data_IF_188933500473
#
_entry.id   IF_188933500473
#
_cell.length_a   1.000
_cell.length_b   1.000
_cell.length_c   1.000
_cell.angle_alpha   90.00
_cell.angle_beta   90.00
_cell.angle_gamma   90.00
#
_symmetry.space_group_name_H-M   'P 1'
#
loop_
_entity.id
_entity.type
_entity.pdbx_description
1 polymer ?
#
# COMPACT_ATOMS: atom_id res chain seq x y z
N UNK A 1 -5.76 -3.60 27.66
CA UNK A 1 -5.34 -2.05 27.61
C UNK A 1 -4.37 -1.32 26.93
N UNK A 2 -4.63 -0.65 25.84
CA UNK A 2 -3.45 0.24 24.80
C UNK A 2 -2.41 1.09 25.38
N UNK A 3 -1.67 1.17 25.51
CA UNK A 3 -0.35 2.36 26.23
C UNK A 3 0.07 2.84 25.20
N UNK A 4 0.28 4.45 25.25
CA UNK A 4 1.53 4.62 24.83
C UNK A 4 2.90 4.84 25.97
N UNK A 5 3.97 4.56 25.04
CA UNK A 5 4.73 4.40 25.15
C UNK A 5 5.95 5.15 24.47
N UNK A 6 7.26 5.55 25.00
CA UNK A 6 8.42 5.72 24.37
C UNK A 6 9.42 4.45 24.34
N UNK A 7 9.96 3.89 22.43
CA UNK A 7 11.01 2.90 22.92
C UNK A 7 12.15 3.97 21.90
N UNK A 8 13.39 4.21 22.00
CA UNK A 8 14.25 4.86 21.45
C UNK A 8 14.03 5.82 20.34
N UNK A 9 13.28 6.87 20.99
CA UNK A 9 12.57 8.24 21.08
C UNK A 9 11.47 7.57 19.78
N UNK A 10 11.05 6.66 19.61
CA UNK A 10 9.87 6.27 18.53
C UNK A 10 8.53 6.30 19.63
N UNK A 11 7.60 6.86 19.28
CA UNK A 11 6.25 6.40 19.43
C UNK A 11 5.73 5.19 19.31
N UNK A 12 5.29 4.64 20.45
CA UNK A 12 5.01 2.98 20.51
C UNK A 12 3.41 2.97 20.78
N UNK A 13 2.89 2.13 20.41
CA UNK A 13 1.46 1.40 20.76
C UNK A 13 1.97 -0.18 21.53
N UNK A 14 1.77 -0.26 22.69
CA UNK A 14 1.44 -1.87 23.21
C UNK A 14 0.48 -2.00 23.47
N UNK A 15 -0.62 -3.39 23.31
CA UNK A 15 -1.73 -3.66 23.53
C UNK A 15 -0.88 -5.63 23.88
N UNK A 16 -1.29 -5.93 25.33
CA UNK A 16 -1.55 -7.00 25.59
C UNK A 16 -2.66 -8.42 24.90
N UNK A 17 -2.02 -9.12 24.29
CA UNK A 17 -2.53 -10.28 23.13
C UNK A 17 -2.43 -11.02 23.68
N UNK A 18 -3.15 -12.73 23.55
CA UNK A 18 -3.05 -13.82 23.52
C UNK A 18 -2.62 -14.23 22.47
N UNK A 19 -1.87 -15.61 21.99
CA UNK A 19 -1.37 -15.81 20.68
C UNK A 19 0.41 -15.04 20.74
N UNK A 20 0.45 -15.88 19.29
CA UNK A 20 2.38 -15.16 18.61
C UNK A 20 1.92 -13.51 18.62
N UNK A 21 3.70 -13.20 19.26
CA UNK A 21 3.71 -11.68 19.52
C UNK A 21 3.80 -11.11 18.08
N UNK A 22 3.10 -10.09 18.23
CA UNK A 22 3.03 -9.14 16.74
C UNK A 22 3.86 -7.81 16.64
N UNK A 23 3.92 -7.51 15.89
CA UNK A 23 4.21 -5.91 15.98
C UNK A 23 4.80 -5.17 14.61
N UNK A 24 4.98 -4.01 14.65
CA UNK A 24 5.48 -3.23 13.21
C UNK A 24 5.55 -1.87 13.12
N UNK A 25 5.86 -1.67 12.69
CA UNK A 25 6.46 0.37 12.33
C UNK A 25 5.61 0.74 11.41
N UNK A 26 4.93 1.79 11.70
CA UNK A 26 4.17 2.71 10.38
C UNK A 26 4.76 3.49 10.12
N UNK A 27 5.32 4.42 8.90
CA UNK A 27 6.01 5.76 8.52
C UNK A 27 5.23 6.54 7.67
N UNK A 28 6.06 6.92 6.95
CA UNK A 28 5.64 7.87 5.72
C UNK A 28 5.42 6.91 4.82
N UNK A 29 4.53 6.90 4.17
CA UNK A 29 4.68 6.06 2.59
C UNK A 29 4.45 4.46 2.52
N UNK A 30 4.80 3.97 4.18
CA UNK A 30 4.60 2.65 4.15
C UNK A 30 3.92 1.86 5.53
N UNK A 31 3.93 1.13 5.80
CA UNK A 31 4.01 -0.15 7.12
C UNK A 31 4.82 -1.05 6.80
N UNK A 32 5.36 -1.70 7.99
CA UNK A 32 5.84 -2.75 8.01
C UNK A 32 5.21 -4.20 9.03
N UNK A 33 5.47 -5.24 9.15
CA UNK A 33 4.45 -6.00 10.23
C UNK A 33 5.74 -7.53 10.30
N UNK A 34 6.03 -8.00 11.60
CA UNK A 34 6.19 -9.53 11.69
C UNK A 34 5.36 -9.85 12.86
N UNK A 35 5.03 -11.05 12.92
CA UNK A 35 4.64 -12.01 13.71
C UNK A 35 5.49 -13.17 13.96
N UNK A 36 6.01 -13.75 15.28
CA UNK A 36 6.73 -14.84 15.86
C UNK A 36 7.30 -14.89 17.25
N UNK A 37 8.35 -15.34 17.51
CA UNK A 37 8.69 -14.78 18.69
C UNK A 37 9.87 -13.84 19.26
N UNK A 38 9.61 -13.45 20.60
CA UNK A 38 10.26 -12.05 20.52
C UNK A 38 11.81 -11.78 20.03
N UNK A 39 12.40 -12.75 19.79
CA UNK A 39 13.72 -12.55 19.38
C UNK A 39 13.84 -12.55 17.79
N UNK A 40 13.14 -12.80 17.07
CA UNK A 40 12.31 -12.49 16.14
C UNK A 40 12.17 -11.71 15.32
N UNK A 41 10.87 -11.00 15.71
CA UNK A 41 10.27 -9.35 16.16
C UNK A 41 11.62 -8.31 16.49
N UNK A 42 12.70 -8.84 17.47
CA UNK A 42 13.64 -7.72 18.18
C UNK A 42 14.57 -7.94 16.75
N UNK A 43 14.84 -9.12 16.14
CA UNK A 43 15.99 -8.97 14.93
C UNK A 43 15.47 -8.03 13.49
N UNK A 44 14.21 -8.87 13.68
CA UNK A 44 13.42 -7.83 12.09
C UNK A 44 13.55 -6.36 12.32
N UNK A 45 12.79 -5.92 13.60
CA UNK A 45 12.55 -4.47 13.59
C UNK A 45 13.91 -4.08 13.87
N UNK A 46 14.90 -4.56 14.41
CA UNK A 46 16.71 -3.82 14.84
C UNK A 46 17.26 -3.87 13.91
N UNK A 47 16.81 -4.75 12.27
CA UNK A 47 17.61 -5.23 11.22
C UNK A 47 17.53 -3.64 10.83
N UNK A 48 19.09 -3.34 9.89
CA UNK A 48 18.96 -1.98 9.00
C UNK A 48 18.58 -1.82 7.74
N UNK A 49 18.01 -3.15 7.20
CA UNK A 49 16.72 -3.38 6.22
C UNK A 49 15.58 -2.43 6.33
N UNK A 50 15.46 -2.14 7.71
CA UNK A 50 14.44 -1.53 7.66
C UNK A 50 14.22 0.36 7.58
N UNK A 51 16.09 0.35 7.35
CA UNK A 51 16.24 1.98 7.02
C UNK A 51 17.13 2.05 6.01
N UNK A 52 17.39 0.46 5.01
CA UNK A 52 17.38 0.96 3.68
C UNK A 52 15.91 1.11 3.19
N UNK A 53 15.64 2.19 2.03
CA UNK A 53 14.69 2.45 1.26
C UNK A 53 14.12 1.51 0.84
N UNK A 54 13.15 0.64 0.86
CA UNK A 54 12.35 -0.03 0.18
C UNK A 54 12.55 0.15 -1.15
N UNK A 55 12.20 -0.22 -2.29
CA UNK A 55 12.23 -0.04 -3.77
C UNK A 55 11.19 1.20 -3.64
N UNK A 56 10.51 1.50 -3.45
CA UNK A 56 9.33 2.50 -3.22
C UNK A 56 9.97 3.94 -3.02
N UNK A 57 10.57 3.70 -1.51
CA UNK A 57 11.45 4.98 -0.64
C UNK A 57 12.84 5.51 -1.82
N UNK A 58 13.13 4.28 -2.40
CA UNK A 58 14.42 4.77 -3.40
C UNK A 58 14.19 5.50 -4.49
N UNK A 59 12.56 5.18 -4.82
CA UNK A 59 11.63 5.83 -6.71
C UNK A 59 11.46 7.18 -6.09
N UNK A 60 11.21 7.31 -4.80
CA UNK A 60 10.75 8.40 -4.02
C UNK A 60 11.67 9.91 -4.01
N UNK A 61 13.43 9.10 -3.50
CA UNK A 61 14.19 9.73 -3.37
C UNK A 61 14.48 10.26 -4.60
N UNK A 62 14.62 9.56 -5.91
CA UNK A 62 14.45 9.49 -7.05
C UNK A 62 13.77 10.97 -7.64
N UNK A 63 12.62 11.42 -7.24
CA UNK A 63 11.91 12.46 -7.55
C UNK A 63 12.13 13.62 -6.54
N UNK A 64 12.84 13.56 -5.94
CA UNK A 64 13.06 14.96 -4.76
C UNK A 64 12.11 14.54 -3.52
N UNK A 65 11.73 13.77 -3.23
CA UNK A 65 10.82 13.44 -2.42
C UNK A 65 11.52 12.84 -1.39
N UNK A 66 12.42 13.55 0.17
CA UNK A 66 13.31 12.87 1.03
C UNK A 66 12.45 12.41 1.99
N UNK A 67 11.95 10.64 1.80
CA UNK A 67 11.08 10.30 2.75
C UNK A 67 12.42 9.36 4.17
N UNK A 68 12.90 10.03 4.73
CA UNK A 68 13.86 9.31 5.66
C UNK A 68 13.04 8.77 6.74
N UNK A 69 12.70 7.52 7.07
CA UNK A 69 12.56 6.71 8.00
C UNK A 69 12.87 7.36 9.30
N UNK A 70 12.39 8.48 10.07
CA UNK A 70 13.44 8.83 11.04
C UNK A 70 12.05 8.53 12.58
N UNK A 71 12.87 8.87 13.51
CA UNK A 71 12.22 8.52 14.98
C UNK A 71 10.70 9.07 14.81
N UNK A 72 10.74 10.54 14.54
CA UNK A 72 9.93 11.49 14.65
C UNK A 72 8.49 10.82 13.51
N UNK A 73 8.87 10.12 12.71
CA UNK A 73 7.92 9.91 11.49
C UNK A 73 7.65 8.64 11.36
N UNK A 74 7.80 7.90 13.04
CA UNK A 74 7.68 6.63 13.14
C UNK A 74 6.91 6.07 14.02
N UNK A 75 6.10 5.36 13.91
CA UNK A 75 5.20 5.13 15.30
C UNK A 75 5.63 3.56 15.20
N UNK A 76 5.75 2.81 16.15
CA UNK A 76 5.96 1.39 16.11
C UNK A 76 4.62 1.04 17.12
N UNK A 77 3.98 -0.48 17.04
CA UNK A 77 3.16 -1.29 17.35
C UNK A 77 3.61 -2.32 17.78
N UNK A 78 3.14 -2.75 18.79
CA UNK A 78 3.43 -4.29 19.49
C UNK A 78 1.93 -4.32 20.00
N UNK A 79 1.50 -6.17 19.34
CA UNK A 79 0.71 -6.82 20.31
C UNK A 79 1.28 -7.99 21.01
N UNK A 80 1.38 -7.42 22.26
CA UNK A 80 2.10 -8.31 23.40
C UNK A 80 2.34 -7.95 24.56
N UNK A 81 2.80 -8.53 25.60
CA UNK A 81 2.75 -8.14 26.66
C UNK A 81 3.71 -6.84 27.15
N UNK A 82 4.64 -7.22 26.31
CA UNK A 82 5.90 -6.00 26.80
C UNK A 82 6.74 -5.75 25.25
N UNK A 83 8.17 -4.87 25.10
CA UNK A 83 8.49 -4.62 24.32
C UNK A 83 9.66 -5.76 24.28
N UNK A 84 10.10 -6.67 23.17
CA UNK A 84 11.16 -7.69 23.09
C UNK A 84 11.93 -7.10 23.62
N UNK A 85 12.82 -7.83 24.95
CA UNK A 85 14.00 -7.54 25.04
C UNK A 85 15.59 -7.67 23.73
N UNK A 86 15.83 -6.46 23.57
CA UNK A 86 16.91 -6.34 22.75
C UNK A 86 16.12 -5.16 21.51
N UNK A 87 15.48 -5.37 21.62
CA UNK A 87 14.39 -4.26 20.02
C UNK A 87 15.44 -3.18 20.20
N UNK A 88 15.58 -2.81 18.95
CA UNK A 88 16.73 -1.96 19.21
C UNK A 88 16.07 -0.84 17.88
N UNK A 89 16.12 0.77 17.80
CA UNK A 89 15.38 0.92 16.73
C UNK A 89 16.57 2.32 16.12
N UNK A 90 17.22 1.82 15.41
CA UNK A 90 18.47 2.33 14.47
C UNK A 90 18.00 3.47 13.59
N UNK A 91 16.86 4.47 14.33
CA UNK A 91 16.25 5.82 13.33
C UNK A 91 17.22 6.62 13.44
N UNK A 92 17.35 7.31 12.63
CA UNK A 92 18.06 8.77 12.71
C UNK A 92 16.99 9.93 13.34
N UNK A 93 17.35 10.68 14.13
CA UNK A 93 16.21 11.83 14.95
C UNK A 93 16.27 12.90 13.61
N UNK A 94 15.66 13.11 13.23
CA UNK A 94 15.50 14.64 12.52
C UNK A 94 13.79 15.45 13.08
N UNK A 95 13.28 16.14 12.35
CA UNK A 95 12.20 16.98 12.36
C UNK A 95 11.21 15.90 11.68
N UNK A 96 9.89 15.95 12.58
CA UNK A 96 8.46 15.37 12.23
C UNK A 96 8.08 15.85 10.58
N UNK A 97 7.70 15.42 9.68
CA UNK A 97 7.80 16.10 8.30
C UNK A 97 6.32 15.39 8.31
N UNK A 98 5.08 16.70 7.95
CA UNK A 98 3.87 16.43 7.36
C UNK A 98 3.88 15.31 6.37
N UNK A 99 2.78 14.23 6.39
CA UNK A 99 2.98 14.05 4.86
C UNK A 99 3.35 15.64 3.46
N UNK A 100 3.57 15.01 2.72
CA UNK A 100 3.75 16.12 1.80
C UNK A 100 2.17 16.26 0.99
N UNK A 101 1.70 17.80 0.57
CA UNK A 101 0.76 17.65 0.39
C UNK A 101 0.14 17.08 -0.85
N UNK A 102 -0.77 16.33 -1.73
CA UNK A 102 -1.02 15.79 -2.38
C UNK A 102 -0.64 16.36 -3.85
N UNK A 103 0.64 16.21 -4.02
CA UNK A 103 1.35 16.97 -5.56
C UNK A 103 0.75 16.07 -6.43
N UNK A 104 0.14 16.07 -7.75
CA UNK A 104 0.01 15.04 -8.44
C UNK A 104 -1.34 14.39 -8.29
N UNK A 105 -2.41 14.97 -7.54
CA UNK A 105 -3.73 14.39 -8.17
C UNK A 105 -4.16 14.02 -9.54
N UNK A 106 -4.50 13.48 -10.26
CA UNK A 106 -5.15 13.42 -11.46
C UNK A 106 -6.58 14.34 -11.00
N UNK A 107 -6.59 15.17 -11.91
CA UNK A 107 -7.63 15.99 -11.96
C UNK A 107 -8.85 14.99 -12.07
N UNK A 108 -9.89 15.06 -11.35
CA UNK A 108 -11.08 14.12 -11.41
C UNK A 108 -11.27 13.74 -12.79
N UNK A 109 -11.35 12.71 -13.36
CA UNK A 109 -12.02 12.00 -14.67
C UNK A 109 -12.96 12.85 -14.86
N UNK A 110 -13.47 13.05 -16.43
CA UNK A 110 -14.48 13.23 -17.06
C UNK A 110 -15.12 11.89 -17.30
N UNK A 111 -14.42 10.73 -17.37
CA UNK A 111 -14.84 9.63 -17.62
C UNK A 111 -15.05 9.00 -16.39
N UNK A 112 -16.10 8.18 -16.16
CA UNK A 112 -16.91 7.40 -15.00
C UNK A 112 -15.98 6.51 -14.15
N UNK A 113 -15.09 6.11 -14.94
CA UNK A 113 -14.19 4.88 -14.15
C UNK A 113 -12.82 5.71 -13.36
N UNK A 114 -12.43 6.81 -13.91
CA UNK A 114 -11.50 7.21 -13.31
C UNK A 114 -10.33 7.28 -14.74
N UNK A 115 -9.00 6.63 -14.50
CA UNK A 115 -8.11 6.76 -15.41
C UNK A 115 -7.21 5.51 -14.85
N UNK A 116 -7.15 4.86 -16.11
CA UNK A 116 -6.46 3.47 -16.36
C UNK A 116 -4.79 3.84 -17.14
N UNK A 117 -4.23 2.72 -17.03
CA UNK A 117 -2.69 2.70 -17.42
C UNK A 117 -2.57 0.92 -17.41
N UNK A 118 -1.85 0.23 -18.29
CA UNK A 118 -0.80 -0.89 -18.51
C UNK A 118 0.18 -1.14 -17.94
N UNK A 119 0.02 -2.06 -17.30
CA UNK A 119 1.53 -2.04 -16.59
C UNK A 119 2.09 -3.99 -17.30
N UNK A 120 3.30 -3.91 -16.90
CA UNK A 120 3.95 -5.12 -18.03
C UNK A 120 3.65 -6.71 -17.03
N UNK A 121 2.77 -6.34 -15.98
CA UNK A 121 2.88 -7.56 -14.91
C UNK A 121 1.03 -7.96 -14.50
N UNK A 122 1.39 -9.16 -14.78
CA UNK A 122 -0.19 -9.79 -14.58
C UNK A 122 -1.32 -9.59 -13.23
N UNK A 123 -1.31 -8.59 -12.96
CA UNK A 123 -1.45 -7.93 -12.12
C UNK A 123 -2.83 -7.03 -12.14
N UNK A 124 -3.97 -6.64 -11.50
CA UNK A 124 -4.91 -5.78 -11.70
C UNK A 124 -4.80 -5.35 -9.79
N UNK A 125 -4.55 -3.35 -10.56
CA UNK A 125 -4.63 -2.66 -9.23
C UNK A 125 -5.40 -1.51 -9.55
N UNK A 126 -6.11 -1.18 -7.77
CA UNK A 126 -7.04 -0.32 -8.14
C UNK A 126 -6.10 0.87 -6.90
N UNK A 127 -6.04 1.96 -7.69
CA UNK A 127 -6.39 3.30 -6.63
C UNK A 127 -6.75 4.21 -6.32
N UNK A 128 -7.13 4.72 -5.30
CA UNK A 128 -8.30 5.62 -5.06
C UNK A 128 -7.75 6.87 -3.71
N UNK A 129 -8.56 8.03 -3.93
CA UNK A 129 -8.03 9.00 -2.77
C UNK A 129 -9.62 9.49 -2.00
N UNK A 130 -10.14 8.79 -1.05
CA UNK A 130 -11.14 9.34 -0.18
C UNK A 130 -11.14 10.25 0.79
N UNK A 131 -12.47 10.63 1.43
CA UNK A 131 -12.15 11.50 2.46
C UNK A 131 -12.29 10.43 3.80
N UNK A 132 -11.11 10.24 4.69
CA UNK A 132 -11.06 9.61 6.06
C UNK A 132 -12.57 9.61 6.81
N UNK A 133 -13.30 8.38 6.75
CA UNK A 133 -13.95 8.31 7.28
C UNK A 133 -14.16 6.70 7.28
N UNK A 134 -15.00 6.23 8.80
CA UNK A 134 -15.45 4.72 8.31
C UNK A 134 -16.07 3.90 7.59
N UNK A 135 -17.04 4.64 6.78
CA UNK A 135 -17.34 4.24 5.63
C UNK A 135 -16.47 3.98 4.40
N UNK A 136 -15.72 4.34 4.57
CA UNK A 136 -14.38 4.30 3.66
C UNK A 136 -13.67 3.15 3.97
N UNK A 137 -13.59 3.44 5.14
CA UNK A 137 -12.40 2.27 5.83
C UNK A 137 -13.01 0.87 5.69
N UNK A 138 -14.43 0.85 6.02
CA UNK A 138 -15.71 -0.09 5.40
C UNK A 138 -15.26 -0.66 3.81
N UNK A 139 -15.91 -0.02 3.15
CA UNK A 139 -15.29 -0.21 1.50
C UNK A 139 -14.28 -0.93 1.27
N UNK A 140 -12.99 -0.35 2.01
CA UNK A 140 -11.48 -0.82 1.22
C UNK A 140 -11.90 -2.57 2.34
N UNK A 141 -12.22 -3.17 3.04
CA UNK A 141 -12.56 -4.02 3.32
C UNK A 141 -14.12 -4.66 2.91
N UNK A 142 -14.87 -4.52 2.04
CA UNK A 142 -15.98 -4.87 1.22
C UNK A 142 -14.87 -5.34 0.43
N UNK A 143 -14.03 -4.33 -0.79
CA UNK A 143 -13.62 -4.73 -1.50
C UNK A 143 -12.52 -6.36 -1.32
N UNK A 144 -12.21 -6.64 -0.31
CA UNK A 144 -11.23 -7.75 -0.06
C UNK A 144 -12.27 -8.51 -0.01
N UNK A 145 -13.62 -8.68 0.71
CA UNK A 145 -14.37 -9.92 0.49
C UNK A 145 -15.05 -9.88 -0.86
N UNK A 146 -15.54 -8.73 -1.82
CA UNK A 146 -16.09 -9.26 -3.11
C UNK A 146 -15.18 -9.93 -3.53
N UNK A 147 -13.88 -9.66 -3.60
CA UNK A 147 -12.43 -9.95 -5.06
C UNK A 147 -11.58 -11.37 -4.27
N UNK A 148 -12.21 -11.13 -2.66
CA UNK A 148 -11.03 -12.35 -2.13
C UNK A 148 -12.06 -13.68 -2.59
N UNK A 149 -13.07 -14.07 -2.99
CA UNK A 149 -14.18 -14.39 -3.62
C UNK A 149 -13.24 -15.79 -4.68
N UNK A 150 -12.63 -15.36 -5.31
CA UNK A 150 -12.38 -15.62 -6.78
C UNK A 150 -10.90 -15.39 -6.87
N UNK A 151 -9.83 -14.88 -6.13
CA UNK A 151 -8.47 -14.71 -6.63
C UNK A 151 -8.21 -13.95 -4.96
N UNK A 152 -6.31 -14.64 -4.82
CA UNK A 152 -6.31 -13.87 -3.81
C UNK A 152 -5.73 -12.46 -4.10
N UNK A 153 -6.14 -11.53 -3.21
CA UNK A 153 -6.69 -9.82 -3.10
C UNK A 153 -6.27 -9.74 -1.92
N UNK A 154 -4.94 -8.90 -2.14
CA UNK A 154 -4.69 -7.40 -0.95
C UNK A 154 -5.30 -5.94 -0.87
N UNK A 155 -5.98 -5.75 0.06
CA UNK A 155 -6.64 -4.46 0.32
C UNK A 155 -5.46 -3.57 1.47
N UNK A 156 -5.41 -2.33 1.34
CA UNK A 156 -5.14 -1.17 2.69
C UNK A 156 -5.75 -0.16 2.24
N UNK A 157 -6.45 0.52 3.51
CA UNK A 157 -6.52 1.98 3.99
C UNK A 157 -5.58 2.77 4.95
N UNK A 158 -4.99 4.06 4.18
CA UNK A 158 -4.06 4.63 4.84
C UNK A 158 -4.54 6.17 5.04
N UNK A 159 -4.93 6.37 6.11
CA UNK A 159 -5.18 7.56 6.61
C UNK A 159 -4.18 8.93 6.38
N UNK A 160 -4.51 9.96 5.87
CA UNK A 160 -3.63 11.48 5.71
C UNK A 160 -3.75 12.47 6.20
N UNK A 161 -2.21 12.79 6.83
CA UNK A 161 -2.55 14.34 7.41
C UNK A 161 -3.74 15.16 7.07
N UNK A 162 -3.81 15.40 5.37
CA UNK A 162 -4.61 16.38 5.09
C UNK A 162 -6.44 15.39 5.18
N UNK A 163 -6.78 14.97 6.32
CA UNK A 163 -7.58 14.68 6.36
C UNK A 163 -8.85 13.35 5.18
N UNK A 164 -8.03 13.12 4.43
CA UNK A 164 -8.08 12.00 3.12
C UNK A 164 -7.59 10.54 3.47
N UNK A 165 -7.75 9.86 2.53
CA UNK A 165 -7.38 8.44 2.94
C UNK A 165 -7.23 7.97 1.45
N UNK A 166 -5.85 6.89 1.35
CA UNK A 166 -5.71 6.05 -0.05
C UNK A 166 -6.29 4.34 0.54
N UNK A 167 -7.46 4.13 -0.71
CA UNK A 167 -7.55 3.03 -0.86
C UNK A 167 -6.47 1.99 -1.50
N UNK A 168 -6.27 1.34 -1.46
CA UNK A 168 -5.16 0.19 -2.83
C UNK A 168 -5.74 -1.20 -2.59
N UNK A 169 -6.46 -1.49 -3.50
CA UNK A 169 -6.91 -3.01 -3.97
C UNK A 169 -5.98 -3.64 -5.25
N UNK A 170 -5.33 -4.76 -4.64
CA UNK A 170 -4.21 -5.53 -5.63
C UNK A 170 -4.60 -6.73 -5.72
N UNK A 171 -4.79 -7.51 -6.99
CA UNK A 171 -5.36 -8.87 -7.20
C UNK A 171 -4.97 -9.39 -8.05
N UNK A 172 -4.37 -10.77 -8.15
CA UNK A 172 -3.53 -11.46 -9.02
C UNK A 172 -4.08 -12.64 -9.11
N UNK A 173 -4.18 -13.13 -10.52
CA UNK A 173 -4.30 -14.32 -10.92
C UNK A 173 -3.14 -15.66 -10.56
N UNK A 174 -3.96 -16.69 -10.04
CA UNK A 174 -2.62 -17.85 -10.14
C UNK A 174 -2.24 -18.51 -11.06
N UNK A 175 -0.98 -18.51 -11.55
CA UNK A 175 -0.78 -19.17 -13.06
C UNK A 175 -1.10 -20.68 -13.05
N UNK A 176 -2.22 -21.05 -12.26
CA UNK A 176 -2.76 -22.55 -12.62
C UNK A 176 -4.29 -23.18 -13.13
N UNK A 177 -4.95 -21.74 -12.90
CA UNK A 177 -6.53 -21.69 -13.18
C UNK A 177 -6.97 -20.32 -13.66
N UNK A 178 -6.35 -19.25 -13.39
CA UNK A 178 -7.30 -17.86 -13.15
C UNK A 178 -6.40 -16.69 -14.15
N UNK A 179 -6.23 -17.19 -15.74
CA UNK A 179 -5.44 -15.94 -16.43
C UNK A 179 -5.70 -14.31 -16.03
N UNK A 180 -4.75 -13.34 -16.20
CA UNK A 180 -4.76 -12.05 -16.03
C UNK A 180 -6.20 -11.61 -16.36
N UNK A 181 -6.69 -11.85 -17.46
CA UNK A 181 -7.79 -11.34 -17.66
C UNK A 181 -9.33 -11.59 -17.14
N UNK A 182 -9.32 -13.01 -16.58
CA UNK A 182 -10.44 -13.32 -15.98
C UNK A 182 -10.56 -12.10 -14.76
N UNK A 183 -8.73 -11.99 -14.22
CA UNK A 183 -9.17 -11.30 -12.82
C UNK A 183 -9.61 -9.67 -13.44
N UNK A 184 -9.04 -9.54 -14.13
CA UNK A 184 -9.09 -7.46 -14.49
C UNK A 184 -11.03 -7.92 -14.86
N UNK A 185 -11.36 -9.11 -15.77
CA UNK A 185 -12.83 -8.74 -16.21
C UNK A 185 -13.70 -8.42 -14.81
N UNK A 186 -13.24 -9.83 -13.72
CA UNK A 186 -14.08 -9.42 -12.31
C UNK A 186 -13.78 -8.19 -11.30
N UNK A 187 -12.72 -7.71 -11.45
CA UNK A 187 -12.72 -6.33 -10.79
C UNK A 187 -13.06 -5.19 -11.28
N UNK A 188 -13.16 -5.37 -12.79
CA UNK A 188 -14.12 -4.52 -13.39
C UNK A 188 -15.60 -4.31 -13.39
N UNK A 189 -16.03 -5.77 -12.92
CA UNK A 189 -17.42 -5.97 -12.56
C UNK A 189 -18.03 -5.29 -10.98
N UNK A 190 -16.51 -5.68 -10.23
CA UNK A 190 -16.82 -4.96 -9.14
C UNK A 190 -16.77 -3.32 -9.03
N UNK A 191 -15.60 -2.99 -10.03
CA UNK A 191 -15.65 -1.34 -9.71
C UNK A 191 -16.96 -0.72 -10.50
N UNK A 192 -17.63 -1.67 -11.76
CA UNK A 192 -18.77 -1.28 -12.04
C UNK A 192 -19.94 -1.27 -11.23
N UNK A 193 -20.31 -2.29 -10.15
CA UNK A 193 -21.26 -2.04 -9.15
C UNK A 193 -20.77 -1.17 -7.89
N UNK A 194 -19.78 -0.92 -8.05
CA UNK A 194 -19.41 0.48 -7.14
C UNK A 194 -19.48 1.71 -7.76
N UNK A 195 -19.97 1.97 -8.56
CA UNK A 195 -19.50 3.02 -9.55
C UNK A 195 -21.61 3.51 -9.51
N UNK A 196 -22.46 2.61 -9.45
CA UNK A 196 -23.36 2.69 -9.03
C UNK A 196 -24.36 2.55 -7.87
N UNK A 197 -23.70 2.18 -7.04
CA UNK A 197 -23.70 2.27 -5.97
C UNK A 197 -24.38 0.97 -5.48
N UNK A 198 -24.08 -0.41 -5.92
CA UNK A 198 -24.52 -1.20 -5.60
C UNK A 198 -23.51 -2.42 -5.16
N UNK A 199 -23.61 -2.65 -4.05
CA UNK A 199 -23.03 -3.34 -3.37
C UNK A 199 -23.73 -4.64 -1.86
N UNK A 200 -23.80 -5.69 -2.97
CA UNK A 200 -24.33 -6.77 -1.76
C UNK A 200 -24.21 -6.29 -0.17
N UNK A 201 -25.72 -6.12 0.57
CA UNK A 201 -26.06 -6.19 1.99
C UNK A 201 -25.27 -7.15 3.04
N UNK A 202 -25.28 -8.10 2.04
CA UNK A 202 -24.27 -9.32 2.84
C UNK A 202 -23.14 -9.35 3.07
N UNK A 203 -22.56 -8.01 2.48
CA UNK A 203 -21.04 -8.16 2.26
C UNK A 203 -20.33 -7.42 3.54
N UNK A 204 -21.41 -6.40 3.79
CA UNK A 204 -21.32 -5.29 4.99
C UNK A 204 -20.99 -6.07 6.36
N UNK A 205 -21.73 -7.15 6.62
CA UNK A 205 -21.13 -7.41 8.10
C UNK A 205 -19.76 -8.24 7.93
N UNK A 206 -19.45 -8.96 6.94
CA UNK A 206 -18.20 -9.56 7.11
C UNK A 206 -16.92 -8.71 7.40
N UNK A 207 -17.28 -7.87 6.17
CA UNK A 207 -16.79 -6.23 6.55
C UNK A 207 -16.23 -5.49 7.55
N UNK A 208 -17.36 -5.35 8.16
CA UNK A 208 -17.31 -4.54 9.40
C UNK A 208 -17.08 -5.96 10.77
N UNK A 209 -16.57 -7.03 10.46
CA UNK A 209 -16.27 -8.39 11.32
C UNK A 209 -14.45 -8.05 11.18
N UNK A 210 -13.79 -6.99 10.59
CA UNK A 210 -12.28 -7.11 10.33
C UNK A 210 -11.56 -7.04 11.35
N UNK A 211 -10.46 -7.41 11.58
CA UNK A 211 -9.95 -7.37 12.84
C UNK A 211 -9.17 -6.16 12.76
N UNK A 212 -9.01 -5.12 12.23
CA UNK A 212 -8.38 -3.89 12.79
C UNK A 212 -9.70 -2.91 13.09
N UNK A 213 -10.90 -3.76 13.71
CA UNK A 213 -11.97 -2.50 13.93
C UNK A 213 -12.01 -2.16 15.60
N UNK A 214 -13.00 -1.23 15.62
CA UNK A 214 -12.83 -1.00 17.05
C UNK A 214 -13.43 -2.26 17.80
N UNK A 215 -14.22 -2.37 17.37
CA UNK A 215 -14.90 -4.00 17.61
C UNK A 215 -13.78 -4.45 17.63
N UNK A 216 -12.89 -4.88 17.39
CA UNK A 216 -11.74 -6.14 17.16
C UNK A 216 -11.20 -5.86 18.55
N UNK A 217 -10.08 -7.23 18.86
CA UNK A 217 -9.48 -7.34 19.67
C UNK A 217 -8.59 -5.84 20.29
N UNK A 218 -8.01 -5.08 21.12
CA UNK A 218 -7.44 -4.09 20.94
C UNK A 218 -5.99 -4.36 20.68
N UNK A 219 -5.20 -5.37 20.11
CA UNK A 219 -4.33 -6.17 19.54
C UNK A 219 -3.98 -5.60 17.69
N UNK A 220 -5.50 -6.22 17.19
CA UNK A 220 -5.50 -6.16 15.64
C UNK A 220 -5.40 -4.82 15.27
N UNK A 221 -6.17 -3.68 16.36
CA UNK A 221 -6.68 -2.05 15.99
C UNK A 221 -4.87 -1.40 15.92
N UNK A 222 -4.16 -1.96 16.66
CA UNK A 222 -3.39 -1.03 16.83
C UNK A 222 -1.98 -0.92 15.06
N UNK A 223 -2.16 -1.33 14.22
CA UNK A 223 -1.48 -1.10 12.91
C UNK A 223 -2.44 0.42 12.56
N UNK A 224 -4.09 0.28 12.53
CA UNK A 224 -4.34 1.36 11.86
C UNK A 224 -4.51 2.79 12.74
N UNK A 225 -4.19 2.88 14.44
CA UNK A 225 -3.98 3.41 15.25
C UNK A 225 -2.57 4.27 15.43
N UNK A 226 -1.56 3.53 15.05
CA UNK A 226 -0.15 3.95 14.85
C UNK A 226 -0.36 4.75 13.05
N UNK A 227 -0.97 4.19 11.97
CA UNK A 227 -1.62 5.18 11.07
C UNK A 227 -2.10 6.60 11.42
N UNK A 228 -3.17 6.21 11.99
CA UNK A 228 -4.04 7.61 12.55
C UNK A 228 -3.46 8.66 13.66
N UNK A 229 -1.99 8.09 14.43
CA UNK A 229 -1.14 8.95 15.28
C UNK A 229 -0.16 9.55 14.75
N UNK A 230 -0.04 8.47 13.08
CA UNK A 230 1.14 9.09 12.51
C UNK A 230 0.72 9.92 11.34
N UNK A 231 -0.21 10.41 11.09
CA UNK A 231 -1.14 11.27 10.22
C UNK A 231 -1.48 12.32 11.19
N UNK A 232 -1.52 12.08 12.50
CA UNK A 232 -1.90 13.19 13.68
C UNK A 232 -3.53 13.36 13.13
N UNK A 233 -4.17 12.35 13.01
CA UNK A 233 -5.37 12.09 12.63
C UNK A 233 -6.26 11.38 14.10
N UNK A 234 -7.55 11.94 14.63
CA UNK A 234 -8.38 11.24 15.79
C UNK A 234 -8.93 9.52 15.22
N UNK A 235 -8.68 9.01 16.19
CA UNK A 235 -8.86 7.49 15.72
C UNK A 235 -10.51 7.17 15.54
N UNK A 236 -10.92 6.81 14.60
CA UNK A 236 -12.03 6.04 14.17
C UNK A 236 -12.66 5.51 15.42
N UNK A 237 -14.26 6.18 15.73
CA UNK A 237 -14.60 4.87 17.39
C UNK A 237 -15.59 4.01 16.84
N UNK A 238 -15.39 3.09 17.61
CA UNK A 238 -16.53 2.23 18.07
C UNK A 238 -18.00 2.48 17.30
N UNK A 239 -18.33 4.12 17.78
CA UNK A 239 -19.76 4.44 17.61
C UNK A 239 -19.63 4.71 15.78
N UNK A 240 -18.75 5.43 15.36
CA UNK A 240 -18.49 5.42 14.23
C UNK A 240 -18.74 4.75 12.92
N UNK A 241 -18.19 3.05 13.78
CA UNK A 241 -18.22 2.08 13.05
C UNK A 241 -19.85 1.21 12.97
N UNK A 242 -20.26 1.46 13.88
CA UNK A 242 -21.91 1.04 14.41
C UNK A 242 -23.06 2.08 13.50
N UNK A 243 -22.38 3.16 13.43
CA UNK A 243 -23.41 4.20 12.47
C UNK A 243 -23.00 4.05 11.23
N UNK A 244 -21.82 3.05 10.45
CA UNK A 244 -22.05 3.02 9.06
C UNK A 244 -23.46 1.93 8.83
N UNK A 245 -23.88 2.92 7.54
CA UNK A 245 -24.92 2.11 6.48
C UNK A 245 -24.36 1.80 5.59
N UNK A 246 -25.03 0.75 4.67
CA UNK A 246 -25.25 0.20 3.35
C UNK A 246 -24.63 1.72 2.66
N UNK A 247 -25.58 2.58 2.43
CA UNK A 247 -25.97 3.86 1.39
C UNK A 247 -25.07 4.94 1.88
N UNK A 248 -24.02 4.60 3.36
CA UNK A 248 -22.85 5.72 3.29
C UNK A 248 -21.40 4.69 2.53
N UNK A 249 -21.56 3.68 2.76
CA UNK A 249 -20.53 2.93 2.19
C UNK A 249 -20.79 3.26 0.47
N UNK A 250 -21.79 2.85 0.29
CA UNK A 250 -22.19 3.31 -1.23
C UNK A 250 -21.90 4.62 -1.78
N UNK A 251 -22.27 5.54 -1.16
CA UNK A 251 -21.94 6.65 -1.52
C UNK A 251 -20.57 7.21 -1.34
N UNK A 252 -19.65 6.62 -0.74
CA UNK A 252 -18.08 7.07 -0.79
C UNK A 252 -17.64 5.98 -1.81
N UNK A 253 -18.02 4.92 -2.36
CA UNK A 253 -17.64 3.89 -3.58
C UNK A 253 -18.26 4.86 -4.62
N UNK A 254 -19.38 5.31 -4.95
CA UNK A 254 -19.43 5.69 -6.02
C UNK A 254 -18.80 7.44 -6.14
N UNK A 255 -18.33 8.19 -5.21
CA UNK A 255 -17.63 9.14 -4.95
C UNK A 255 -16.09 8.86 -5.46
N UNK A 256 -15.34 8.09 -5.14
CA UNK A 256 -14.19 7.18 -4.98
C UNK A 256 -13.56 6.86 -6.20
N UNK A 257 -14.84 6.61 -7.35
CA UNK A 257 -14.87 6.26 -8.77
C UNK A 257 -14.20 7.79 -10.25
N UNK A 258 -14.20 8.72 -9.90
CA UNK A 258 -13.76 9.68 -10.41
C UNK A 258 -12.18 10.04 -9.76
N UNK A 259 -11.87 9.29 -8.88
CA UNK A 259 -10.63 9.72 -8.34
C UNK A 259 -9.95 7.83 -8.66
N UNK A 260 -10.43 7.15 -9.14
CA UNK A 260 -10.00 5.75 -9.41
C UNK A 260 -8.54 5.56 -10.35
N UNK A 261 -7.61 5.08 -10.34
CA UNK A 261 -6.61 5.15 -11.16
C UNK A 261 -6.62 3.57 -11.52
N UNK A 262 -7.10 2.51 -12.15
CA UNK A 262 -6.58 0.79 -12.73
C UNK A 262 -5.32 1.19 -12.83
N UNK A 263 -4.58 0.14 -12.45
CA UNK A 263 -3.09 -0.70 -13.32
C UNK A 263 -4.21 -2.13 -14.16
N UNK A 264 -4.25 -2.20 -15.33
CA UNK A 264 -4.41 -3.46 -16.13
C UNK A 264 -3.07 -4.12 -16.27
N UNK A 265 -3.73 -5.24 -16.94
CA UNK A 265 -2.50 -6.14 -16.99
C UNK A 265 -2.13 -6.27 -18.38
N UNK A 266 -0.51 -6.37 -18.89
CA UNK A 266 0.13 -6.50 -20.15
C UNK A 266 0.20 -4.99 -20.87
N UNK A 267 -0.38 -4.69 -22.03
CA UNK A 267 -0.61 -3.84 -22.63
C UNK A 267 -2.43 -3.43 -22.98
N UNK A 268 -3.00 -3.90 -21.93
CA UNK A 268 -4.45 -3.34 -22.12
C UNK A 268 -4.90 -2.35 -21.52
N UNK A 269 -5.76 -1.95 -22.35
CA UNK A 269 -6.65 -0.30 -21.56
C UNK A 269 -7.99 -1.14 -21.10
N UNK A 270 -8.66 0.18 -20.52
CA UNK A 270 -9.91 -0.03 -19.95
C UNK A 270 -10.43 0.55 -20.28
N UNK A 271 -10.30 1.25 -21.59
CA UNK A 271 -11.43 2.17 -22.12
C UNK A 271 -13.09 1.96 -22.09
N UNK A 272 -13.23 0.02 -22.81
CA UNK A 272 -14.57 -0.32 -22.77
C UNK A 272 -15.02 -0.19 -21.61
N UNK A 273 -14.68 -0.28 -20.29
CA UNK A 273 -15.20 -0.06 -19.16
C UNK A 273 -15.61 1.37 -18.59
N UNK A 274 -15.73 2.53 -19.21
CA UNK A 274 -15.30 3.45 -19.07
C UNK A 274 -13.98 4.35 -18.07
N UNK A 275 -13.02 3.70 -18.58
CA UNK A 275 -12.20 4.42 -17.98
C UNK A 275 -11.06 4.91 -19.13
N UNK A 276 -10.71 6.49 -18.67
CA UNK A 276 -9.86 7.38 -19.71
C UNK A 276 -8.23 7.07 -19.51
N UNK A 277 -7.29 6.89 -20.83
CA UNK A 277 -6.23 6.74 -20.64
C UNK A 277 -5.55 7.78 -19.44
N UNK A 278 -4.69 7.30 -17.94
CA UNK A 278 -4.04 8.36 -17.45
C UNK A 278 -3.15 9.03 -18.31
N UNK A 279 -3.45 10.64 -17.92
CA UNK A 279 -2.12 11.52 -18.72
C UNK A 279 -0.99 11.28 -18.03
N UNK A 280 -0.28 10.63 -19.26
CA UNK A 280 1.21 10.57 -19.51
C UNK A 280 2.41 11.27 -19.72
N UNK A 281 3.24 11.36 -19.07
CA UNK A 281 3.94 10.96 -17.87
C UNK A 281 2.24 12.12 -16.86
N UNK A 282 2.29 10.81 -16.20
CA UNK A 282 1.67 11.43 -14.79
C UNK A 282 2.37 12.98 -13.69
N UNK A 283 1.96 14.21 -13.67
CA UNK A 283 2.62 14.88 -13.54
C UNK A 283 3.68 14.86 -12.29
N UNK A 284 4.85 14.59 -12.73
CA UNK A 284 5.66 14.43 -11.52
C UNK A 284 6.20 15.98 -10.98
N UNK A 285 6.31 16.48 -9.70
CA UNK A 285 6.57 17.41 -9.44
C UNK A 285 7.76 17.77 -10.38
N UNK A 286 8.09 18.86 -10.13
CA UNK A 286 9.47 19.35 -11.04
C UNK A 286 10.44 18.70 -10.02
N UNK A 287 11.40 17.98 -10.10
CA UNK A 287 12.46 17.71 -9.13
C UNK A 287 13.62 18.57 -9.81
N UNK A 288 14.50 19.21 -8.92
CA UNK A 288 15.76 19.81 -8.86
C UNK A 288 16.49 18.64 -8.98
N UNK A 289 16.65 18.18 -10.54
CA UNK A 289 17.71 17.08 -10.91
C UNK A 289 19.39 17.52 -10.11
N UNK A 290 19.49 16.47 -9.60
CA UNK A 290 21.30 16.17 -8.84
C UNK A 290 22.31 17.09 -9.96
N UNK A 291 22.99 17.34 -9.97
CA UNK A 291 24.11 18.35 -11.05
C UNK A 291 24.98 16.93 -10.76
N UNK A 292 24.98 16.06 -11.72
CA UNK A 292 26.25 15.01 -11.98
C UNK A 292 25.67 13.85 -12.53
N UNK A 293 26.53 13.85 -13.68
CA UNK A 293 26.19 12.15 -14.07
C UNK A 293 27.10 11.38 -12.83
N UNK A 294 26.50 9.76 -12.80
CA UNK A 294 27.05 8.97 -12.03
C UNK A 294 28.26 7.99 -13.22
N UNK A 295 29.24 8.23 -12.78
CA UNK A 295 30.08 7.07 -13.56
C UNK A 295 30.26 5.64 -13.24
N UNK A 296 29.46 5.19 -13.84
CA UNK A 296 29.59 3.72 -13.83
C UNK A 296 29.16 3.19 -15.04
N UNK A 297 30.31 2.25 -15.46
CA UNK A 297 29.95 1.53 -17.47
C UNK A 297 28.93 0.90 -17.66
N UNK A 298 27.75 1.41 -18.24
CA UNK A 298 26.40 1.02 -18.02
C UNK A 298 26.24 -0.60 -18.55
N UNK A 299 27.17 -1.71 -19.29
CA UNK A 299 26.93 -2.38 -19.00
C UNK A 299 27.06 -3.59 -18.03
N UNK A 300 27.90 -2.87 -16.96
CA UNK A 300 27.73 -3.59 -15.60
C UNK A 300 26.64 -2.86 -14.68
N UNK A 301 26.16 -1.43 -14.38
CA UNK A 301 24.76 -1.03 -14.19
C UNK A 301 23.55 -1.79 -14.74
N UNK A 302 23.29 -2.75 -15.97
CA UNK A 302 22.36 -3.32 -16.97
C UNK A 302 22.01 -4.84 -15.88
N UNK A 303 23.70 -5.38 -15.93
CA UNK A 303 23.53 -6.91 -14.88
C UNK A 303 23.40 -6.90 -13.76
N UNK A 304 23.65 -5.38 -13.00
CA UNK A 304 23.66 -5.89 -11.37
C UNK A 304 21.80 -5.54 -11.08
N UNK A 305 21.32 -4.77 -11.95
CA UNK A 305 19.92 -4.54 -12.02
C UNK A 305 18.88 -6.01 -12.66
N UNK A 306 19.47 -6.58 -13.51
CA UNK A 306 18.97 -7.85 -14.16
C UNK A 306 19.12 -8.69 -13.00
N UNK A 307 20.93 -9.06 -12.13
CA UNK A 307 20.85 -9.66 -11.18
C UNK A 307 19.91 -9.11 -10.03
N UNK A 308 19.33 -8.17 -9.60
CA UNK A 308 18.89 -7.84 -8.67
C UNK A 308 17.43 -8.06 -8.36
N UNK A 309 16.40 -8.09 -10.32
CA UNK A 309 15.52 -8.33 -10.36
C UNK A 309 15.13 -9.66 -10.05
N UNK A 310 16.00 -10.74 -10.71
CA UNK A 310 16.09 -12.01 -10.50
C UNK A 310 16.03 -12.65 -9.18
N UNK A 311 17.08 -12.01 -8.29
CA UNK A 311 17.36 -12.64 -6.92
C UNK A 311 15.54 -12.14 -6.46
N UNK A 312 16.11 -10.67 -6.63
CA UNK A 312 13.95 -10.64 -5.69
C UNK A 312 12.51 -11.20 -6.46
N UNK A 313 13.05 -11.20 -7.71
CA UNK A 313 11.56 -12.28 -7.86
C UNK A 313 11.58 -13.44 -7.39
N UNK A 314 12.92 -14.57 -7.21
CA UNK A 314 12.89 -15.62 -7.13
C UNK A 314 13.14 -16.01 -5.24
N UNK A 315 13.68 -14.89 -4.36
CA UNK A 315 12.84 -14.88 -3.75
C UNK A 315 11.33 -14.45 -2.96
N UNK A 316 11.09 -13.71 -4.01
CA UNK A 316 9.40 -13.91 -3.99
C UNK A 316 8.35 -14.88 -4.43
N UNK A 317 9.25 -16.08 -5.45
CA UNK A 317 8.66 -17.01 -5.40
C UNK A 317 9.13 -18.44 -4.68
N UNK A 318 9.93 -18.23 -3.82
CA UNK A 318 10.58 -19.48 -2.80
C UNK A 318 9.81 -19.01 -1.33
N UNK A 319 9.27 -18.01 -1.16
CA UNK A 319 8.41 -18.12 0.30
C UNK A 319 6.83 -18.22 -0.28
N UNK A 320 6.03 -19.15 -1.58
CA UNK A 320 4.73 -19.35 -1.25
C UNK A 320 4.77 -20.62 -0.31
N UNK A 321 4.77 -20.89 0.86
CA UNK A 321 4.34 -21.41 1.88
C UNK A 321 4.08 -20.47 3.25
N UNK A 322 2.47 -21.29 3.64
CA UNK A 322 1.66 -20.52 5.00
C UNK A 322 2.17 -19.87 5.72
N UNK A 323 2.57 -18.70 5.98
CA UNK A 323 2.06 -17.93 7.25
C UNK A 323 2.20 -16.39 6.96
N UNK A 324 1.61 -15.64 7.67
CA UNK A 324 0.69 -14.42 6.83
C UNK A 324 1.70 -13.42 7.29
N UNK A 325 2.52 -13.44 6.40
CA UNK A 325 3.13 -12.05 6.19
C UNK A 325 3.23 -11.65 4.83
N UNK A 326 3.81 -10.33 4.42
CA UNK A 326 3.84 -9.73 3.36
C UNK A 326 2.49 -8.70 2.67
N UNK A 327 2.07 -7.94 3.07
CA UNK A 327 1.23 -6.66 2.57
C UNK A 327 1.91 -6.11 2.13
N UNK A 328 3.26 -5.41 2.61
CA UNK A 328 3.81 -4.03 2.37
C UNK A 328 4.85 -4.73 0.62
N UNK A 329 5.66 -5.44 0.93
CA UNK A 329 6.84 -5.66 -0.24
C UNK A 329 5.95 -6.38 -1.38
N UNK A 330 4.87 -6.84 -1.69
CA UNK A 330 4.47 -7.17 -2.83
C UNK A 330 3.91 -5.85 -3.90
N UNK A 331 2.77 -5.01 -2.97
CA UNK A 331 2.78 -4.03 -3.94
C UNK A 331 3.53 -2.82 -4.89
N UNK A 332 4.20 -2.58 -4.04
CA UNK A 332 5.57 -1.62 -4.19
C UNK A 332 6.86 -1.89 -5.40
N UNK A 333 7.07 -3.04 -5.26
CA UNK A 333 7.99 -3.64 -5.45
C UNK A 333 7.55 -3.55 -7.20
N UNK A 334 5.90 -4.62 -6.96
CA UNK A 334 5.74 -4.98 -8.65
C UNK A 334 5.56 -2.79 -8.92
N UNK A 335 5.12 -2.25 -8.95
CA UNK A 335 4.61 -0.95 -9.29
C UNK A 335 6.38 -0.15 -9.27
N UNK A 336 7.16 -0.23 -8.84
CA UNK A 336 8.60 0.05 -9.06
C UNK A 336 9.26 -0.95 -10.18
N UNK A 337 8.63 -2.29 -9.92
CA UNK A 337 9.53 -3.28 -11.28
C UNK A 337 8.52 -2.33 -12.74
N UNK A 338 7.48 -2.07 -11.95
CA UNK A 338 6.69 -1.77 -13.87
C UNK A 338 7.07 -0.69 -14.11
N UNK A 339 7.28 0.48 -13.48
CA UNK A 339 8.41 2.11 -14.16
C UNK A 339 9.79 1.37 -14.60
N UNK A 340 10.11 0.24 -14.17
CA UNK A 340 11.76 0.45 -14.36
C UNK A 340 11.91 -0.46 -15.73
N UNK A 341 10.83 -0.89 -15.75
CA UNK A 341 11.48 -2.14 -16.80
C UNK A 341 10.42 -0.94 -17.90
N UNK A 342 9.89 -0.07 -17.89
CA UNK A 342 9.31 0.35 -19.12
C UNK A 342 10.62 1.96 -19.59
N UNK A 343 11.14 1.86 -18.89
CA UNK A 343 12.46 3.04 -18.88
C UNK A 343 13.72 2.22 -19.19
N UNK A 344 13.98 0.84 -18.96
CA UNK A 344 15.13 -0.29 -19.45
C UNK A 344 14.36 -0.45 -21.21
N UNK A 345 13.12 -0.94 -22.01
CA UNK A 345 12.48 -1.05 -22.89
C UNK A 345 12.84 0.55 -23.69
N UNK A 346 12.34 1.89 -23.19
CA UNK A 346 12.61 2.95 -24.07
C UNK A 346 14.11 3.35 -24.35
N UNK A 347 14.99 2.69 -23.16
CA UNK A 347 16.68 2.89 -23.33
C UNK A 347 17.55 2.08 -24.82
N UNK A 348 16.57 0.67 -24.41
CA UNK A 348 17.07 -0.15 -25.25
C UNK A 348 16.84 0.26 -27.22
N UNK A 349 15.32 0.30 -27.23
CA UNK A 349 14.99 0.83 -28.57
C UNK A 349 15.61 2.10 -28.89
N UNK A 350 16.26 2.90 -28.23
CA UNK A 350 17.20 4.18 -28.96
C UNK A 350 18.43 3.31 -28.81
N UNK A 351 18.91 2.38 -28.42
CA UNK A 351 20.07 2.22 -28.60
C UNK A 351 20.29 1.15 -29.77
N UNK A 352 19.32 0.51 -30.19
CA UNK A 352 18.66 -0.06 -31.45
C UNK A 352 18.86 0.68 -32.48
N UNK A 353 18.67 2.57 -32.81
CA UNK A 353 18.74 3.00 -33.83
C UNK A 353 20.08 4.02 -33.66
N UNK A 354 20.61 4.15 -33.15
CA UNK A 354 21.95 4.30 -33.13
C UNK A 354 23.17 3.46 -33.59
#
# INVERSE_FOLDING_TARGET
>A
MITLLEHDGVRTLLAPATGPMRAGLVFPGGQVSVTGPEDEIARFLSGHQLVTPTSATLHLRRYGVPLEVTRENTVLWIAGDRVPPGLTLPLPADRRRTSPPVTGMLPPADAPGGYSFAGSLGTVAWQTVVTHSAPAAVLADMLAVMLGRSFPVATSYLPRSDGTAIITVIAAGSHRSTGSDAVLGEFIDVLAQLRVGRLDPADLPLALSHPDRPSASQPDRLPMLAAEMLAGLPPLSADQFQAVTPAAVAAVGMASMRHGLLLTPGDRDASWAGFAPAPLPLPLPPAPLPAGPPRVAPALFTLYIVLTIALTGLLALLFIDGDSHTTFQRALCALAIALTVRGAIRAFHRFRHA
#
